data_IF_671022646433
#
_entry.id   IF_671022646433
#
_cell.length_a   1.000
_cell.length_b   1.000
_cell.length_c   1.000
_cell.angle_alpha   90.00
_cell.angle_beta   90.00
_cell.angle_gamma   90.00
#
_symmetry.space_group_name_H-M   'P 1'
#
loop_
_entity.id
_entity.type
_entity.pdbx_description
1 polymer ?
#
# COMPACT_ATOMS: atom_id res chain seq x y z
N UNK A 1 10.63 -4.26 -40.81
CA UNK A 1 9.60 -3.30 -40.01
C UNK A 1 9.97 -3.67 -38.73
N UNK A 2 8.92 -4.88 -38.59
CA UNK A 2 9.12 -5.42 -36.92
C UNK A 2 10.41 -4.90 -36.00
N UNK A 3 11.74 -5.19 -36.53
CA UNK A 3 13.24 -4.94 -35.70
C UNK A 3 13.43 -3.32 -35.72
N UNK A 4 12.86 -2.92 -36.64
CA UNK A 4 12.81 -1.25 -37.01
C UNK A 4 12.26 -0.19 -35.68
N UNK A 5 10.86 -1.17 -35.86
CA UNK A 5 9.64 -0.67 -34.71
C UNK A 5 10.31 -0.62 -32.89
N UNK A 6 10.98 -1.67 -33.13
CA UNK A 6 11.30 -2.01 -31.71
C UNK A 6 12.61 -1.09 -31.49
N UNK A 7 14.02 -0.90 -32.68
CA UNK A 7 14.81 0.10 -32.04
C UNK A 7 14.21 1.72 -32.13
N UNK A 8 13.46 1.67 -32.91
CA UNK A 8 12.67 3.03 -32.55
C UNK A 8 11.97 3.45 -31.25
N UNK A 9 11.25 2.48 -30.92
CA UNK A 9 10.87 2.75 -29.30
C UNK A 9 11.40 2.30 -28.26
N UNK A 10 13.00 1.71 -28.33
CA UNK A 10 14.17 1.71 -27.62
C UNK A 10 14.87 3.02 -27.51
N UNK A 11 15.14 3.79 -28.91
CA UNK A 11 15.90 4.92 -28.75
C UNK A 11 14.56 5.91 -28.19
N UNK A 12 13.36 5.99 -28.52
CA UNK A 12 12.16 6.87 -27.81
C UNK A 12 11.99 6.73 -26.01
N UNK A 13 12.12 5.52 -25.68
CA UNK A 13 12.18 5.26 -24.15
C UNK A 13 13.79 6.02 -23.40
N UNK A 14 14.80 5.89 -24.29
CA UNK A 14 16.16 6.72 -23.93
C UNK A 14 15.84 8.13 -23.41
N UNK A 15 15.14 8.85 -25.14
CA UNK A 15 15.47 10.21 -25.12
C UNK A 15 13.78 10.39 -25.33
N UNK A 16 13.62 11.19 -24.47
CA UNK A 16 11.85 11.44 -25.14
C UNK A 16 12.23 12.30 -26.00
N UNK A 17 13.11 12.99 -26.56
CA UNK A 17 13.08 13.91 -27.37
C UNK A 17 12.48 13.50 -28.87
N UNK A 18 13.13 11.71 -28.69
CA UNK A 18 12.97 11.14 -30.09
C UNK A 18 11.66 10.33 -30.04
N UNK A 19 10.36 10.62 -29.22
CA UNK A 19 8.77 10.51 -29.33
C UNK A 19 8.69 11.70 -29.28
N UNK A 20 8.67 11.99 -30.80
CA UNK A 20 7.91 13.30 -31.36
C UNK A 20 6.38 13.70 -30.74
N UNK A 21 5.57 12.92 -31.31
CA UNK A 21 4.01 13.61 -30.65
C UNK A 21 4.02 13.49 -29.03
N UNK A 22 4.43 13.04 -28.49
CA UNK A 22 4.93 13.31 -26.82
C UNK A 22 5.40 14.66 -26.63
N UNK A 23 6.76 14.24 -27.22
CA UNK A 23 7.75 15.53 -27.18
C UNK A 23 6.94 16.94 -27.39
N UNK A 24 6.41 17.02 -28.94
CA UNK A 24 6.16 18.66 -29.36
C UNK A 24 5.09 18.82 -28.76
N UNK A 25 3.59 18.11 -28.44
CA UNK A 25 2.70 18.70 -27.22
C UNK A 25 3.03 19.18 -25.96
N UNK A 26 3.92 18.78 -25.35
CA UNK A 26 4.63 19.09 -23.94
C UNK A 26 5.41 19.63 -23.94
N UNK A 27 6.28 20.11 -24.65
CA UNK A 27 7.51 20.86 -25.37
C UNK A 27 7.25 22.06 -24.33
N UNK A 28 6.21 23.05 -24.14
CA UNK A 28 5.54 24.12 -23.34
C UNK A 28 5.40 24.01 -22.00
N UNK A 29 4.86 22.69 -21.38
CA UNK A 29 5.38 22.19 -20.36
C UNK A 29 5.89 21.94 -19.44
N UNK A 30 7.02 21.61 -20.68
CA UNK A 30 8.46 20.91 -20.02
C UNK A 30 9.43 21.97 -19.58
N UNK A 31 9.12 22.98 -21.01
CA UNK A 31 10.23 24.30 -20.25
C UNK A 31 9.41 25.19 -19.41
N UNK A 32 8.08 24.93 -19.18
CA UNK A 32 6.87 26.13 -18.25
C UNK A 32 7.74 25.44 -17.00
N UNK A 33 7.79 24.09 -16.50
CA UNK A 33 7.60 23.30 -15.32
C UNK A 33 9.15 22.93 -14.94
N UNK A 34 10.26 23.58 -15.57
CA UNK A 34 11.56 23.23 -15.77
C UNK A 34 11.72 21.62 -15.66
N UNK A 35 10.98 20.61 -16.15
CA UNK A 35 11.68 19.04 -16.45
C UNK A 35 12.27 18.51 -17.02
N UNK A 36 13.56 19.53 -16.91
CA UNK A 36 14.98 19.36 -17.77
C UNK A 36 15.81 18.28 -16.91
N UNK A 37 15.80 16.60 -17.44
CA UNK A 37 16.56 15.67 -17.08
C UNK A 37 18.29 15.83 -16.61
N UNK A 38 18.54 15.82 -16.00
CA UNK A 38 20.27 16.11 -15.51
C UNK A 38 20.86 14.80 -16.34
N UNK A 39 21.07 14.74 -17.65
CA UNK A 39 22.15 13.64 -18.32
C UNK A 39 21.38 12.68 -19.26
N UNK A 40 21.90 12.41 -20.48
CA UNK A 40 21.37 11.64 -21.19
C UNK A 40 21.10 10.00 -20.85
N UNK A 41 20.52 10.00 -19.68
CA UNK A 41 20.43 8.67 -18.71
C UNK A 41 18.92 7.81 -19.34
N UNK A 42 18.75 6.84 -19.71
CA UNK A 42 17.75 5.58 -19.78
C UNK A 42 16.50 6.26 -19.32
N UNK A 43 16.60 6.49 -17.71
CA UNK A 43 15.66 7.34 -16.84
C UNK A 43 15.09 9.00 -17.10
N UNK A 44 15.67 9.43 -18.09
CA UNK A 44 15.19 10.88 -18.78
C UNK A 44 13.61 11.26 -19.09
N UNK A 45 13.01 10.18 -19.93
CA UNK A 45 11.75 9.44 -20.11
C UNK A 45 10.65 9.53 -18.53
N UNK A 46 11.51 8.90 -17.98
CA UNK A 46 10.39 8.67 -16.52
C UNK A 46 10.50 9.53 -15.86
N UNK A 47 11.60 10.24 -15.78
CA UNK A 47 11.84 11.92 -14.93
C UNK A 47 10.85 13.01 -15.58
N UNK A 48 11.01 13.22 -16.88
CA UNK A 48 9.98 13.96 -17.53
C UNK A 48 8.43 13.52 -16.92
N UNK A 49 8.09 12.58 -17.34
CA UNK A 49 6.99 11.89 -16.78
C UNK A 49 5.89 12.24 -15.47
N UNK A 50 7.14 11.71 -14.76
CA UNK A 50 7.21 12.21 -13.31
C UNK A 50 6.78 13.55 -13.18
N UNK A 51 7.83 14.67 -13.77
CA UNK A 51 7.86 15.96 -13.10
C UNK A 51 6.40 16.75 -13.92
N UNK A 52 5.96 16.39 -15.32
CA UNK A 52 4.31 16.75 -15.79
C UNK A 52 3.51 15.93 -14.59
N UNK A 53 3.38 14.97 -14.04
CA UNK A 53 2.23 14.23 -13.84
C UNK A 53 2.18 15.28 -12.32
N UNK A 54 3.41 15.13 -11.42
CA UNK A 54 3.51 16.45 -10.56
C UNK A 54 3.02 18.16 -10.75
N UNK A 55 3.31 18.36 -11.83
CA UNK A 55 2.93 19.90 -12.57
C UNK A 55 1.10 19.31 -12.09
N UNK A 56 0.79 18.53 -12.73
CA UNK A 56 -0.90 18.17 -13.25
C UNK A 56 -1.34 17.87 -11.84
N UNK A 57 -1.12 17.34 -11.20
CA UNK A 57 -1.53 17.11 -9.40
C UNK A 57 -1.12 17.98 -8.36
N UNK A 58 -0.40 18.94 -8.75
CA UNK A 58 -0.32 20.06 -8.00
C UNK A 58 -1.38 21.60 -8.68
N UNK A 59 -2.41 20.74 -9.45
CA UNK A 59 -3.37 21.75 -10.17
C UNK A 59 -2.74 22.73 -11.39
N UNK A 60 -1.69 22.23 -11.79
CA UNK A 60 -0.53 23.33 -12.50
C UNK A 60 -1.07 23.14 -14.41
N UNK A 61 -1.20 24.32 -15.18
CA UNK A 61 -1.87 23.43 -16.22
C UNK A 61 -0.93 22.95 -17.28
N UNK A 62 -1.22 21.50 -17.29
CA UNK A 62 -0.94 21.07 -19.15
C UNK A 62 -1.97 20.75 -19.77
N UNK A 63 -1.38 20.64 -20.90
CA UNK A 63 -2.55 20.90 -21.92
C UNK A 63 -3.01 18.80 -22.50
N UNK A 64 -4.32 19.38 -22.45
CA UNK A 64 -5.13 18.03 -22.55
C UNK A 64 -4.46 16.79 -23.99
N UNK A 65 -4.07 17.55 -25.01
CA UNK A 65 -2.75 16.86 -25.79
C UNK A 65 -1.95 16.45 -25.30
N UNK A 66 -1.27 16.78 -24.59
CA UNK A 66 0.04 16.22 -23.91
C UNK A 66 -0.29 15.58 -22.67
N UNK A 67 -1.56 15.41 -22.21
CA UNK A 67 -2.30 14.56 -21.47
C UNK A 67 -2.37 13.54 -21.88
N UNK A 68 -3.01 13.50 -23.18
CA UNK A 68 -3.22 12.23 -23.90
C UNK A 68 -2.10 11.40 -23.80
N UNK A 69 -0.77 12.35 -24.89
CA UNK A 69 0.22 11.64 -25.21
C UNK A 69 0.93 10.83 -23.99
N UNK A 70 1.06 11.32 -22.66
CA UNK A 70 1.64 11.10 -21.52
C UNK A 70 0.93 10.13 -21.37
N UNK A 71 -0.55 9.44 -21.34
CA UNK A 71 -1.60 8.31 -21.39
C UNK A 71 -1.53 7.34 -21.93
N UNK A 72 -1.16 7.96 -23.54
CA UNK A 72 -0.63 6.76 -24.79
C UNK A 72 0.68 5.96 -24.04
N UNK A 73 1.60 7.10 -24.19
CA UNK A 73 3.05 6.40 -23.56
C UNK A 73 3.09 5.65 -22.51
N UNK A 74 2.63 5.97 -21.46
CA UNK A 74 2.61 5.35 -20.47
C UNK A 74 1.57 3.83 -20.04
N UNK A 75 0.77 4.09 -20.92
CA UNK A 75 -0.07 2.73 -21.43
C UNK A 75 0.97 1.79 -22.11
N UNK A 76 1.41 1.79 -23.53
CA UNK A 76 3.02 1.76 -24.11
C UNK A 76 4.45 0.38 -22.83
N UNK A 77 4.43 1.77 -21.74
CA UNK A 77 5.62 0.91 -21.10
C UNK A 77 5.21 -0.16 -20.47
N UNK A 78 3.90 0.08 -19.74
CA UNK A 78 3.55 -1.03 -19.05
C UNK A 78 2.76 -2.36 -19.58
N UNK A 79 2.81 -2.21 -21.26
CA UNK A 79 2.23 -2.79 -22.16
C UNK A 79 3.69 -3.98 -22.28
N UNK A 80 4.41 -3.36 -22.35
CA UNK A 80 5.86 -3.76 -23.43
C UNK A 80 7.01 -3.55 -22.65
N UNK A 81 7.36 -4.61 -21.88
CA UNK A 81 8.70 -4.28 -21.15
C UNK A 81 9.81 -3.91 -21.94
N UNK A 82 10.03 -4.47 -23.11
CA UNK A 82 10.95 -4.44 -23.78
C UNK A 82 11.27 -3.22 -24.89
N UNK A 83 10.40 -2.29 -24.27
CA UNK A 83 10.68 -0.84 -24.76
C UNK A 83 11.04 -0.18 -23.42
N UNK A 84 10.87 -0.29 -22.53
CA UNK A 84 11.60 -0.08 -21.32
C UNK A 84 12.90 -0.31 -20.76
N UNK A 85 13.88 1.06 -21.40
CA UNK A 85 15.41 0.34 -20.95
C UNK A 85 15.68 0.21 -20.06
N UNK A 86 15.15 1.24 -19.01
CA UNK A 86 15.68 0.95 -16.99
C UNK A 86 15.15 -0.82 -17.16
N UNK A 87 14.19 -1.51 -17.48
CA UNK A 87 13.29 -2.43 -17.16
C UNK A 87 14.33 -3.23 -17.63
N UNK A 88 15.19 -3.41 -19.26
CA UNK A 88 15.63 -4.81 -19.85
C UNK A 88 16.69 -4.74 -19.47
N UNK A 89 17.57 -3.21 -18.45
CA UNK A 89 18.68 -3.43 -18.31
C UNK A 89 19.24 -4.09 -16.86
N UNK A 90 18.14 -3.39 -16.16
CA UNK A 90 18.01 -4.29 -14.77
C UNK A 90 17.96 -4.83 -13.81
N UNK A 91 16.44 -5.50 -15.40
CA UNK A 91 15.60 -6.81 -14.64
C UNK A 91 16.26 -7.97 -15.36
N UNK A 92 17.42 -7.90 -16.19
CA UNK A 92 17.76 -9.07 -17.01
C UNK A 92 17.96 -10.66 -16.56
N UNK A 93 18.47 -10.31 -15.29
CA UNK A 93 18.46 -11.67 -14.95
C UNK A 93 17.24 -12.38 -14.36
N UNK A 94 16.48 -11.48 -13.74
CA UNK A 94 15.07 -12.14 -12.99
C UNK A 94 14.15 -12.66 -14.54
N UNK A 95 14.09 -11.95 -15.86
CA UNK A 95 13.54 -11.85 -16.53
C UNK A 95 13.99 -13.39 -17.33
N UNK A 96 15.33 -13.37 -17.00
CA UNK A 96 15.72 -14.72 -17.67
C UNK A 96 15.92 -15.88 -16.57
N UNK A 97 15.45 -15.69 -15.64
CA UNK A 97 15.77 -16.91 -14.39
C UNK A 97 14.11 -17.23 -14.00
N UNK A 98 13.18 -16.35 -14.15
CA UNK A 98 12.19 -16.65 -13.13
C UNK A 98 10.71 -16.06 -14.46
N UNK A 99 11.22 -15.28 -15.35
CA UNK A 99 9.78 -15.12 -16.03
C UNK A 99 10.24 -15.61 -17.61
N UNK A 100 10.48 -16.92 -17.54
CA UNK A 100 11.17 -17.79 -18.71
C UNK A 100 10.18 -17.22 -19.96
N UNK A 101 9.44 -17.24 -20.42
CA UNK A 101 8.26 -16.71 -20.99
C UNK A 101 7.52 -15.29 -21.10
N UNK A 102 8.66 -14.23 -21.69
CA UNK A 102 8.10 -12.94 -22.37
C UNK A 102 7.25 -12.81 -22.83
N UNK A 103 5.86 -12.07 -22.55
CA UNK A 103 4.80 -12.16 -22.93
C UNK A 103 4.55 -10.51 -23.24
N UNK A 104 4.24 -10.31 -23.87
CA UNK A 104 3.72 -9.42 -24.11
C UNK A 104 2.05 -8.68 -23.29
N UNK A 105 1.68 -7.16 -23.74
CA UNK A 105 0.27 -6.85 -22.49
C UNK A 105 0.60 -6.84 -21.01
N UNK A 106 2.26 -6.52 -20.47
CA UNK A 106 1.79 -6.10 -18.99
C UNK A 106 2.93 -7.63 -18.27
N UNK A 107 1.98 -9.12 -18.79
CA UNK A 107 2.61 -10.16 -18.34
C UNK A 107 3.62 -10.47 -17.61
N UNK A 108 4.94 -10.00 -18.56
CA UNK A 108 6.05 -9.94 -17.87
C UNK A 108 6.49 -9.12 -16.93
N UNK A 109 5.79 -7.93 -16.68
CA UNK A 109 5.84 -6.84 -15.38
C UNK A 109 5.39 -7.45 -14.37
N UNK A 110 3.76 -8.10 -14.63
CA UNK A 110 3.50 -8.94 -13.22
C UNK A 110 3.76 -10.05 -12.90
N UNK A 111 5.02 -10.44 -13.66
CA UNK A 111 5.87 -11.70 -13.55
C UNK A 111 7.10 -11.19 -12.22
N UNK A 112 7.26 -10.01 -12.95
CA UNK A 112 8.29 -9.17 -11.82
C UNK A 112 7.81 -8.95 -10.53
N UNK A 113 6.68 -8.10 -10.83
CA UNK A 113 6.15 -7.63 -9.42
C UNK A 113 5.80 -8.81 -8.60
N UNK A 114 5.24 -10.31 -8.97
CA UNK A 114 5.19 -11.40 -8.29
C UNK A 114 6.52 -11.67 -7.66
N UNK A 115 7.54 -12.11 -8.56
CA UNK A 115 8.71 -12.76 -7.82
C UNK A 115 9.33 -11.22 -6.80
N UNK A 116 9.13 -10.12 -7.21
CA UNK A 116 9.86 -8.78 -6.03
C UNK A 116 9.23 -9.02 -4.70
N UNK A 117 7.41 -9.65 -4.75
CA UNK A 117 6.93 -10.24 -3.27
C UNK A 117 7.31 -11.24 -2.76
N UNK A 118 7.68 -12.51 -3.60
CA UNK A 118 8.54 -13.09 -3.53
C UNK A 118 9.11 -13.42 -2.08
N UNK A 119 10.49 -12.35 -2.85
CA UNK A 119 11.87 -12.52 -1.77
C UNK A 119 11.41 -11.97 -0.92
N UNK A 120 10.23 -11.36 -0.22
CA UNK A 120 9.94 -10.97 0.54
C UNK A 120 9.25 -11.40 1.56
N UNK A 121 8.72 -12.86 0.90
CA UNK A 121 7.64 -13.97 1.38
C UNK A 121 8.45 -15.20 2.31
N UNK A 122 7.60 -16.10 2.40
CA UNK A 122 8.24 -17.55 3.26
C UNK A 122 8.98 -18.06 2.85
N UNK A 123 9.00 -17.68 1.10
CA UNK A 123 9.82 -18.46 0.52
C UNK A 123 11.32 -18.10 -0.42
N UNK A 124 11.81 -17.66 0.98
CA UNK A 124 13.57 -16.72 0.82
C UNK A 124 14.08 -17.31 -0.02
N UNK A 125 14.15 -18.24 -1.05
CA UNK A 125 14.72 -19.22 -2.26
C UNK A 125 15.13 -18.13 -3.23
N UNK A 126 14.12 -17.18 -3.78
CA UNK A 126 14.58 -16.34 -4.84
C UNK A 126 15.22 -14.83 -4.45
N UNK A 127 16.40 -14.90 -5.41
CA UNK A 127 17.41 -14.10 -5.35
C UNK A 127 17.15 -13.12 -6.32
N UNK A 128 15.96 -12.11 -5.94
CA UNK A 128 15.26 -10.75 -6.63
C UNK A 128 16.38 -9.90 -6.51
N UNK A 129 16.61 -9.23 -7.51
CA UNK A 129 17.77 -7.65 -7.07
C UNK A 129 17.08 -6.62 -6.94
N UNK A 130 17.99 -5.63 -5.68
CA UNK A 130 17.12 -4.55 -5.43
C UNK A 130 17.19 -3.49 -6.55
N UNK A 131 18.48 -3.51 -7.67
CA UNK A 131 18.19 -2.89 -8.96
C UNK A 131 17.17 -3.05 -9.76
N UNK A 132 16.77 -4.47 -10.10
CA UNK A 132 15.06 -4.71 -10.54
C UNK A 132 13.64 -4.13 -9.80
N UNK A 133 13.98 -4.23 -8.58
CA UNK A 133 12.93 -3.69 -7.79
C UNK A 133 12.83 -2.41 -8.24
N UNK A 134 14.12 -1.60 -7.90
CA UNK A 134 14.06 -0.07 -8.09
C UNK A 134 13.38 0.67 -9.43
N UNK A 135 13.89 -0.49 -10.44
CA UNK A 135 13.42 -0.20 -11.77
C UNK A 135 11.95 -0.35 -11.90
N UNK A 136 11.38 -0.85 -11.64
CA UNK A 136 9.54 -1.46 -11.62
C UNK A 136 9.21 -0.26 -10.26
N UNK A 137 9.60 0.08 -9.29
CA UNK A 137 9.37 1.39 -8.69
C UNK A 137 9.27 2.36 -9.47
N UNK A 138 10.00 2.65 -10.11
CA UNK A 138 10.29 3.82 -11.23
C UNK A 138 9.35 3.93 -11.68
N UNK A 139 9.18 2.48 -12.54
CA UNK A 139 8.19 2.41 -13.68
C UNK A 139 6.68 2.97 -13.20
N UNK A 140 6.27 2.22 -11.87
CA UNK A 140 4.88 2.35 -11.70
C UNK A 140 4.38 4.23 -11.01
N UNK A 141 5.74 4.35 -10.61
CA UNK A 141 5.73 6.14 -10.39
C UNK A 141 5.38 6.76 -11.91
N UNK A 142 6.30 6.57 -12.53
CA UNK A 142 6.53 7.28 -13.81
C UNK A 142 4.92 7.30 -14.59
N UNK A 143 4.20 6.30 -14.78
CA UNK A 143 3.08 5.68 -15.14
C UNK A 143 1.48 5.74 -14.70
N UNK A 144 1.85 6.36 -13.09
CA UNK A 144 0.63 6.90 -12.65
C UNK A 144 0.12 5.40 -12.34
N UNK A 145 0.47 4.09 -12.44
CA UNK A 145 0.03 2.81 -11.79
C UNK A 145 -0.77 2.74 -10.66
N UNK A 146 -0.20 3.97 -9.52
CA UNK A 146 -0.86 3.75 -8.84
C UNK A 146 -2.01 4.70 -7.92
N UNK A 147 -2.52 4.97 -9.14
CA UNK A 147 -3.75 6.13 -9.05
C UNK A 147 -4.48 5.80 -10.22
N UNK A 148 -4.18 4.68 -11.18
CA UNK A 148 -5.31 4.25 -12.52
C UNK A 148 -4.85 2.79 -12.72
N UNK A 149 -5.44 2.02 -11.99
CA UNK A 149 -5.71 0.63 -12.67
C UNK A 149 -5.60 -0.17 -13.82
N UNK A 150 -6.27 1.44 -14.76
CA UNK A 150 -6.33 1.15 -16.37
C UNK A 150 -4.84 0.87 -17.05
N UNK A 151 -3.88 1.61 -16.72
CA UNK A 151 -2.74 2.09 -17.13
C UNK A 151 -1.92 0.12 -17.00
N UNK A 152 -2.01 -0.24 -16.00
CA UNK A 152 -1.45 -1.95 -15.68
C UNK A 152 -2.67 -3.10 -16.86
N UNK A 153 -2.44 -3.30 -18.28
CA UNK A 153 -2.88 -3.65 -18.81
C UNK A 153 -3.37 -5.31 -18.37
N UNK A 154 -3.09 -6.08 -17.57
CA UNK A 154 -3.64 -6.94 -16.72
C UNK A 154 -4.58 -6.84 -15.40
N UNK A 155 -4.14 -6.01 -14.81
CA UNK A 155 -5.45 -5.46 -14.05
C UNK A 155 -6.48 -4.76 -14.95
N UNK A 156 -6.21 -3.91 -15.97
CA UNK A 156 -7.54 -3.47 -16.49
C UNK A 156 -7.74 -4.92 -17.15
N UNK A 157 -7.59 -5.92 -17.86
CA UNK A 157 -8.26 -6.54 -18.45
C UNK A 157 -9.00 -7.50 -17.49
N UNK A 158 -8.50 -7.89 -15.99
CA UNK A 158 -8.49 -8.90 -15.21
C UNK A 158 -9.82 -7.82 -14.14
N UNK A 159 -9.62 -6.75 -13.91
CA UNK A 159 -10.06 -6.15 -12.74
C UNK A 159 -11.59 -5.36 -13.21
N UNK A 160 -12.02 -5.40 -14.24
CA UNK A 160 -13.04 -4.27 -15.12
C UNK A 160 -14.27 -4.52 -14.93
N UNK A 161 -14.16 -6.07 -14.97
CA UNK A 161 -15.68 -6.68 -14.68
C UNK A 161 -16.25 -6.48 -12.84
N UNK A 162 -14.92 -6.80 -12.34
CA UNK A 162 -15.35 -6.42 -10.38
C UNK A 162 -15.52 -4.77 -10.17
N UNK A 163 -14.88 -4.06 -10.88
CA UNK A 163 -14.97 -2.80 -10.81
C UNK A 163 -16.45 -2.32 -11.43
N UNK A 164 -16.63 -2.57 -12.01
CA UNK A 164 -18.31 -2.44 -12.79
C UNK A 164 -19.45 -2.80 -11.70
N UNK A 165 -18.83 -4.07 -11.35
CA UNK A 165 -19.75 -4.63 -10.11
C UNK A 165 -20.18 -3.99 -8.63
N UNK A 166 -18.47 -3.71 -8.16
CA UNK A 166 -18.17 -3.34 -6.67
C UNK A 166 -18.04 -1.69 -6.90
N UNK A 167 -17.64 -1.18 -7.80
CA UNK A 167 -17.15 -0.09 -7.56
C UNK A 167 -17.98 1.01 -8.41
N UNK A 168 -19.46 0.66 -8.51
CA UNK A 168 -20.26 1.42 -9.34
C UNK A 168 -20.41 3.44 -8.90
N UNK A 169 -19.91 3.62 -7.69
CA UNK A 169 -19.99 4.80 -7.20
C UNK A 169 -19.33 5.97 -7.14
N UNK A 170 -17.99 5.25 -7.84
CA UNK A 170 -16.59 5.67 -7.53
C UNK A 170 -16.58 6.39 -8.82
N UNK A 171 -16.37 7.71 -8.68
CA UNK A 171 -16.33 8.98 -9.72
C UNK A 171 -14.79 9.19 -10.58
N UNK A 172 -14.25 8.51 -10.08
CA UNK A 172 -12.85 8.83 -11.01
C UNK A 172 -11.96 7.21 -10.72
N UNK A 173 -10.50 7.33 -11.41
CA UNK A 173 -10.40 5.95 -11.77
C UNK A 173 -8.89 5.49 -10.13
N UNK A 174 -9.00 6.44 -9.71
CA UNK A 174 -7.90 6.44 -8.48
C UNK A 174 -9.53 5.85 -6.98
N UNK A 175 -10.36 6.31 -7.21
CA UNK A 175 -11.47 5.81 -6.36
C UNK A 175 -11.82 4.58 -6.49
N UNK A 176 -11.84 4.37 -8.30
CA UNK A 176 -12.33 2.83 -8.39
C UNK A 176 -10.87 2.28 -7.57
N UNK A 177 -9.79 2.41 -8.18
CA UNK A 177 -8.46 1.54 -7.60
C UNK A 177 -8.45 1.61 -6.00
N UNK A 178 -8.91 2.14 -5.14
CA UNK A 178 -9.04 2.11 -3.82
C UNK A 178 -10.43 1.24 -3.44
N UNK A 179 -11.52 1.40 -3.99
CA UNK A 179 -12.26 0.83 -3.77
C UNK A 179 -12.08 -0.81 -4.12
N UNK A 180 -11.34 -0.97 -5.09
CA UNK A 180 -11.13 -2.59 -5.37
C UNK A 180 -10.09 -2.91 -4.30
N UNK A 181 -9.51 -2.59 -4.22
CA UNK A 181 -8.26 -2.77 -3.02
C UNK A 181 -9.05 -2.94 -1.42
N UNK A 182 -9.74 -1.95 -1.08
CA UNK A 182 -11.05 -2.18 0.06
C UNK A 182 -11.63 -3.39 -0.05
N UNK A 183 -11.59 -4.01 -1.43
CA UNK A 183 -12.57 -5.25 -1.78
C UNK A 183 -12.13 -6.67 -1.87
N UNK A 184 -10.68 -6.38 -1.65
CA UNK A 184 -9.75 -7.23 -2.17
C UNK A 184 -9.99 -8.44 -1.43
N UNK A 185 -11.00 -8.79 -0.01
CA UNK A 185 -11.45 -10.00 -0.28
C UNK A 185 -12.85 -10.33 -0.77
N UNK A 186 -13.50 -9.77 -1.20
CA UNK A 186 -14.84 -9.89 -1.72
C UNK A 186 -14.96 -10.83 -3.21
N UNK A 187 -15.98 -11.44 -2.55
CA UNK A 187 -15.71 -13.04 -3.35
C UNK A 187 -16.19 -12.98 -5.28
N UNK A 188 -16.84 -11.56 -5.28
CA UNK A 188 -16.57 -11.22 -6.67
C UNK A 188 -15.72 -10.39 -7.44
N UNK A 189 -14.78 -10.34 -6.52
CA UNK A 189 -13.43 -9.65 -7.04
C UNK A 189 -12.53 -10.56 -8.06
N UNK A 190 -12.62 -12.31 -7.75
CA UNK A 190 -12.02 -13.09 -8.68
C UNK A 190 -10.58 -13.51 -7.95
N UNK A 191 -10.30 -14.51 -8.11
CA UNK A 191 -8.70 -14.80 -7.99
C UNK A 191 -7.35 -14.07 -8.81
N UNK A 192 -7.96 -13.94 -9.73
CA UNK A 192 -6.82 -13.41 -11.06
C UNK A 192 -6.38 -11.79 -10.58
N UNK A 193 -7.43 -10.77 -10.98
CA UNK A 193 -7.81 -9.73 -10.12
C UNK A 193 -7.50 -9.06 -8.98
N UNK A 194 -7.79 -9.93 -7.73
CA UNK A 194 -6.88 -10.06 -6.44
C UNK A 194 -5.57 -10.28 -6.74
N UNK A 195 -4.90 -11.33 -7.00
CA UNK A 195 -3.46 -11.36 -7.15
C UNK A 195 -3.07 -10.13 -7.82
N UNK A 196 -3.06 -9.71 -9.10
CA UNK A 196 -2.75 -8.43 -9.04
C UNK A 196 -2.63 -7.07 -8.76
N UNK A 197 -3.73 -6.94 -8.42
CA UNK A 197 -4.08 -5.99 -7.05
C UNK A 197 -2.86 -6.12 -5.84
N UNK A 198 -2.88 -7.25 -5.08
CA UNK A 198 -1.70 -7.34 -4.61
C UNK A 198 -0.36 -7.41 -5.22
N UNK A 199 -0.03 -7.50 -5.43
CA UNK A 199 1.47 -7.57 -6.63
C UNK A 199 1.44 -5.96 -6.81
N UNK A 200 0.12 -5.36 -6.92
CA UNK A 200 0.38 -3.64 -6.83
C UNK A 200 0.50 -2.76 -5.77
N UNK A 201 -0.10 -3.37 -4.41
CA UNK A 201 -0.23 -3.09 -3.48
C UNK A 201 1.08 -3.19 -2.77
N UNK A 202 1.55 -4.47 -3.05
CA UNK A 202 3.19 -4.65 -2.54
C UNK A 202 3.79 -3.22 -2.97
N UNK A 203 4.00 -2.39 -3.57
CA UNK A 203 4.56 -1.22 -4.18
C UNK A 203 4.08 -0.12 -3.25
N UNK A 204 2.78 0.00 -3.53
CA UNK A 204 2.41 0.90 -2.71
C UNK A 204 2.44 0.90 -1.47
N UNK A 205 2.59 -0.24 -0.63
CA UNK A 205 2.87 -0.54 0.62
C UNK A 205 4.21 -0.09 1.08
N UNK A 206 5.53 0.37 0.13
CA UNK A 206 6.56 0.52 0.50
C UNK A 206 6.53 1.84 0.03
N UNK A 207 6.32 2.75 -1.30
CA UNK A 207 6.56 3.66 -1.36
C UNK A 207 5.25 4.67 -0.98
N UNK A 208 5.58 5.58 -0.06
CA UNK A 208 4.26 6.44 -0.30
C UNK A 208 3.79 7.55 -1.07
N UNK A 209 4.71 7.95 -2.25
CA UNK A 209 4.63 8.58 -3.56
C UNK A 209 3.82 7.75 -4.70
N UNK A 210 3.60 6.04 -4.49
CA UNK A 210 3.13 5.78 -5.30
C UNK A 210 1.59 5.44 -5.16
N UNK A 211 0.91 5.62 -3.81
CA UNK A 211 -0.17 5.86 -3.83
C UNK A 211 -0.93 7.06 -3.54
N UNK A 212 -1.50 7.20 -5.07
CA UNK A 212 -1.61 8.30 -5.38
C UNK A 212 -3.04 9.72 -4.58
N UNK A 213 -3.68 8.51 -4.05
CA UNK A 213 -4.56 9.22 -3.35
C UNK A 213 -3.88 9.38 -1.85
N UNK A 214 -3.46 8.81 -1.40
CA UNK A 214 -2.44 8.81 0.37
C UNK A 214 -1.78 10.45 -0.22
N UNK A 215 -0.34 10.13 -1.52
CA UNK A 215 0.13 11.21 -1.52
C UNK A 215 -0.02 12.51 -2.07
N UNK A 216 -1.46 12.50 -2.63
CA UNK A 216 -2.22 14.05 -2.87
C UNK A 216 -2.66 14.91 -1.71
N UNK A 217 -3.15 14.07 -0.37
CA UNK A 217 -4.10 14.21 0.57
C UNK A 217 -3.41 14.71 2.02
N UNK A 218 -1.32 14.09 1.95
CA UNK A 218 -1.00 14.03 3.01
C UNK A 218 0.25 14.45 2.89
N UNK A 219 1.24 14.82 1.73
CA UNK A 219 2.45 15.49 1.11
C UNK A 219 2.65 16.34 1.90
N UNK A 220 1.91 17.43 2.41
CA UNK A 220 1.91 18.65 2.89
C UNK A 220 2.33 18.26 4.56
N UNK A 221 1.40 17.78 4.82
CA UNK A 221 1.16 16.90 6.49
C UNK A 221 2.54 16.22 6.67
N UNK A 222 3.49 15.50 5.78
CA UNK A 222 4.50 14.74 5.59
C UNK A 222 5.19 15.56 6.11
N UNK A 223 5.54 16.63 5.10
CA UNK A 223 6.88 17.31 4.84
C UNK A 223 7.10 17.93 6.62
N UNK A 224 5.66 18.59 7.07
CA UNK A 224 5.79 19.36 8.28
C UNK A 224 6.03 18.18 9.69
N UNK A 225 5.55 17.41 9.59
CA UNK A 225 5.35 16.37 10.59
C UNK A 225 6.65 15.16 10.56
N UNK A 226 6.70 14.93 9.62
CA UNK A 226 7.73 13.67 9.64
C UNK A 226 9.43 14.17 9.21
N UNK A 227 9.52 15.27 9.38
CA UNK A 227 10.44 15.74 9.45
C UNK A 227 11.73 15.55 8.28
N UNK A 228 10.94 15.49 6.92
CA UNK A 228 11.36 14.95 5.86
C UNK A 228 10.42 16.35 4.62
N UNK A 229 11.34 17.48 4.71
CA UNK A 229 10.78 18.68 3.64
C UNK A 229 11.23 18.22 1.66
N UNK A 230 11.70 17.50 1.77
CA UNK A 230 11.86 16.66 0.12
C UNK A 230 11.09 15.42 -0.34
N UNK A 231 9.61 15.16 0.61
CA UNK A 231 8.99 14.63 -0.08
C UNK A 231 8.64 14.79 -1.39
N UNK A 232 8.83 13.56 -2.38
CA UNK A 232 8.13 14.02 -4.09
C UNK A 232 9.39 15.06 -4.79
N UNK A 233 10.81 15.06 -4.23
CA UNK A 233 11.58 15.68 -5.10
C UNK A 233 12.63 14.49 -5.46
N UNK A 234 12.95 14.42 -7.29
CA UNK A 234 13.08 12.97 -7.86
C UNK A 234 14.73 12.89 -6.98
N UNK A 235 14.98 14.05 -6.94
CA UNK A 235 16.65 14.47 -6.45
C UNK A 235 17.11 13.88 -5.11
N UNK A 236 16.65 14.62 -3.83
CA UNK A 236 16.89 14.72 -2.94
C UNK A 236 16.11 14.14 -1.69
N UNK A 237 14.41 13.35 -2.25
CA UNK A 237 13.58 12.23 -1.98
C UNK A 237 14.62 11.05 -0.87
N UNK A 238 15.24 11.33 0.16
CA UNK A 238 15.92 9.77 0.86
C UNK A 238 14.93 8.93 1.48
N UNK A 239 14.01 9.44 1.67
CA UNK A 239 12.91 8.48 3.13
C UNK A 239 13.15 7.15 2.69
N UNK A 240 13.31 6.11 3.93
CA UNK A 240 13.39 5.28 3.40
C UNK A 240 11.56 4.33 4.03
N UNK A 241 11.60 3.86 2.54
CA UNK A 241 9.80 2.68 1.97
C UNK A 241 9.46 2.47 3.27
N UNK A 242 8.17 2.71 3.05
CA UNK A 242 7.48 3.04 4.25
C UNK A 242 6.98 3.30 5.92
N UNK A 243 7.60 4.53 6.09
CA UNK A 243 8.13 5.00 7.49
C UNK A 243 7.00 6.11 7.09
N UNK A 244 6.38 6.97 6.57
CA UNK A 244 5.53 8.29 6.36
C UNK A 244 4.33 7.68 6.73
N UNK A 245 4.05 7.08 6.75
CA UNK A 245 2.73 6.26 6.90
C UNK A 245 2.10 5.83 8.71
N UNK A 246 3.59 5.11 8.51
CA UNK A 246 3.36 5.14 10.09
C UNK A 246 3.69 6.45 11.06
N UNK A 247 4.42 6.79 10.97
CA UNK A 247 4.56 8.69 11.19
C UNK A 247 3.36 9.30 11.14
N UNK A 248 2.32 9.23 10.12
CA UNK A 248 1.25 9.70 10.54
C UNK A 248 0.42 9.64 10.89
N UNK A 249 0.07 8.42 10.67
CA UNK A 249 -1.00 7.53 11.58
C UNK A 249 -0.35 7.76 13.18
N UNK A 250 0.62 7.20 13.52
CA UNK A 250 1.23 8.26 15.13
C UNK A 250 0.63 9.68 15.60
N UNK A 251 0.59 10.28 14.66
CA UNK A 251 0.13 11.76 14.65
C UNK A 251 -1.43 11.60 14.92
N UNK A 252 -2.27 10.71 14.58
CA UNK A 252 -3.68 10.55 14.97
C UNK A 252 -4.52 10.28 15.86
N UNK A 253 -3.24 9.15 16.16
CA UNK A 253 -4.02 7.96 17.71
C UNK A 253 -3.83 9.06 18.67
N UNK A 254 -4.32 9.39 18.98
CA UNK A 254 -4.43 10.42 20.70
C UNK A 254 -3.43 10.53 21.42
N UNK A 255 -2.96 9.10 21.86
CA UNK A 255 -2.16 8.09 22.47
C UNK A 255 -0.78 8.01 22.26
N UNK A 256 -0.55 8.11 21.12
CA UNK A 256 0.96 8.25 20.03
C UNK A 256 1.25 9.53 19.85
N UNK A 257 0.41 10.76 20.26
CA UNK A 257 0.94 11.87 19.15
C UNK A 257 1.97 12.62 20.01
N UNK A 258 3.06 12.78 20.29
CA UNK A 258 3.73 13.65 21.15
C UNK A 258 3.93 15.28 21.22
N UNK A 259 2.95 15.43 19.99
CA UNK A 259 2.71 16.86 19.97
C UNK A 259 1.36 17.15 19.76
N UNK A 260 0.37 17.42 20.54
CA UNK A 260 -0.97 17.38 20.74
C UNK A 260 -1.25 18.79 19.35
N UNK A 261 -0.40 20.12 19.50
CA UNK A 261 -0.77 21.19 18.93
C UNK A 261 -0.67 20.56 17.17
N UNK A 262 0.29 20.13 16.76
CA UNK A 262 0.43 19.15 15.37
C UNK A 262 -0.14 18.03 15.12
N UNK A 263 -0.94 18.33 14.27
CA UNK A 263 -2.75 17.65 13.63
C UNK A 263 -2.37 17.49 12.30
N UNK A 264 -2.34 16.29 11.99
CA UNK A 264 -2.85 15.64 10.39
C UNK A 264 -4.09 16.42 10.00
N UNK A 265 -4.22 16.88 8.76
CA UNK A 265 -5.50 17.76 7.69
C UNK A 265 -6.39 16.70 8.12
N UNK A 266 -7.83 17.17 8.17
CA UNK A 266 -8.70 16.21 7.66
C UNK A 266 -9.02 15.43 6.49
N UNK A 267 -8.61 15.37 5.43
CA UNK A 267 -8.52 14.73 4.37
C UNK A 267 -7.27 13.63 4.39
N UNK A 268 -6.09 14.02 5.23
CA UNK A 268 -4.97 13.45 5.20
C UNK A 268 -5.28 12.01 6.24
N UNK A 269 -6.18 12.45 7.12
CA UNK A 269 -6.59 11.94 7.92
C UNK A 269 -7.35 10.47 7.66
N UNK A 270 -8.07 11.21 6.54
CA UNK A 270 -9.16 9.85 6.18
C UNK A 270 -8.36 8.80 5.24
N UNK A 271 -7.11 9.08 4.50
CA UNK A 271 -6.88 8.99 3.33
C UNK A 271 -5.80 7.90 4.10
N UNK A 272 -5.15 8.27 5.35
CA UNK A 272 -4.11 7.32 6.47
C UNK A 272 -5.26 6.69 7.25
N UNK A 273 -6.20 6.50 7.81
CA UNK A 273 -7.37 5.59 7.58
C UNK A 273 -7.33 4.42 6.81
N UNK A 274 -7.90 4.87 5.93
CA UNK A 274 -8.45 4.03 4.66
C UNK A 274 -7.40 3.31 4.15
N UNK A 275 -5.92 3.73 4.28
CA UNK A 275 -4.54 3.16 3.52
C UNK A 275 -4.03 2.33 4.99
N UNK A 276 -4.33 2.35 6.22
CA UNK A 276 -4.25 1.40 7.03
C UNK A 276 -5.11 0.09 6.85
N UNK A 277 -6.31 0.55 6.86
CA UNK A 277 -7.30 -0.52 7.25
C UNK A 277 -7.32 -1.66 6.04
N UNK A 278 -7.13 -0.73 4.68
CA UNK A 278 -6.71 -2.01 3.47
C UNK A 278 -5.74 -2.59 3.46
N UNK A 279 -4.31 -2.04 4.29
CA UNK A 279 -2.94 -3.04 4.30
C UNK A 279 -2.94 -3.90 5.13
N UNK A 280 -4.08 -3.58 6.32
CA UNK A 280 -4.50 -4.46 7.41
C UNK A 280 -4.92 -5.99 6.97
N UNK A 281 -5.41 -6.37 5.71
CA UNK A 281 -5.71 -7.19 5.36
C UNK A 281 -4.46 -8.27 4.73
N UNK A 282 -3.66 -8.13 4.60
CA UNK A 282 -2.12 -9.01 4.28
C UNK A 282 -1.26 -8.55 5.06
N UNK A 283 -0.42 -9.33 5.18
CA UNK A 283 0.77 -8.91 6.22
C UNK A 283 1.58 -8.68 5.59
N UNK A 284 1.78 -8.82 4.21
CA UNK A 284 2.69 -8.40 2.67
C UNK A 284 2.79 -6.84 2.66
N UNK A 285 1.23 -6.27 2.86
CA UNK A 285 1.16 -4.85 2.43
C UNK A 285 1.70 -4.26 4.05
N UNK A 286 2.05 -4.99 5.02
CA UNK A 286 2.63 -4.12 6.17
C UNK A 286 4.52 -4.27 6.22
N UNK A 287 5.09 -3.54 5.26
CA UNK A 287 6.38 -3.68 5.37
C UNK A 287 7.57 -4.05 7.07
N UNK A 288 7.07 -3.00 7.83
CA UNK A 288 7.47 -3.02 9.12
C UNK A 288 7.12 -4.58 9.72
N UNK A 289 6.10 -4.61 9.78
CA UNK A 289 5.69 -6.55 10.54
C UNK A 289 6.04 -7.52 9.67
N UNK A 290 6.20 -7.77 8.12
CA UNK A 290 6.53 -8.78 6.88
C UNK A 290 8.12 -8.75 7.19
N UNK A 291 9.06 -7.54 7.63
CA UNK A 291 10.79 -7.82 7.78
C UNK A 291 11.03 -8.01 8.82
N UNK A 292 10.35 -8.06 9.65
CA UNK A 292 10.16 -7.85 11.26
C UNK A 292 9.73 -9.48 11.45
N UNK A 293 8.61 -9.97 11.20
CA UNK A 293 8.37 -11.31 11.02
C UNK A 293 8.72 -12.46 10.24
N UNK A 294 9.42 -12.26 8.97
CA UNK A 294 9.63 -13.15 7.97
C UNK A 294 10.09 -14.42 8.58
N UNK A 295 10.86 -14.43 9.22
CA UNK A 295 11.82 -15.53 9.73
C UNK A 295 10.50 -16.74 10.87
N UNK A 296 9.58 -15.62 11.50
CA UNK A 296 8.43 -16.18 12.86
C UNK A 296 6.89 -16.64 11.47
N UNK A 297 7.14 -15.54 10.45
CA UNK A 297 6.01 -16.26 9.56
C UNK A 297 6.53 -17.82 8.77
N UNK A 298 8.00 -18.05 8.57
CA UNK A 298 7.98 -19.13 7.95
C UNK A 298 8.17 -20.17 8.88
N UNK A 299 8.73 -20.07 10.24
CA UNK A 299 9.04 -21.41 10.82
C UNK A 299 7.47 -21.48 11.77
N UNK A 300 6.61 -21.00 12.08
CA UNK A 300 5.23 -20.67 12.82
C UNK A 300 4.14 -20.57 12.43
N UNK A 301 4.38 -20.50 10.94
CA UNK A 301 2.83 -19.67 10.18
C UNK A 301 2.91 -20.70 8.70
N UNK A 302 4.02 -21.04 8.27
CA UNK A 302 4.14 -22.00 6.84
C UNK A 302 2.77 -22.86 6.79
N UNK A 303 2.33 -23.44 7.67
CA UNK A 303 1.36 -24.33 7.27
C UNK A 303 0.01 -23.51 8.43
N UNK A 304 -1.11 -23.74 7.84
CA UNK A 304 -2.59 -23.56 8.58
C UNK A 304 -2.93 -22.21 8.39
N UNK A 305 -2.37 -21.34 7.20
CA UNK A 305 -2.59 -20.09 7.65
C UNK A 305 -3.26 -19.45 6.45
N UNK A 306 -4.71 -19.27 5.91
CA UNK A 306 -5.49 -18.62 5.16
C UNK A 306 -4.67 -17.17 4.70
N UNK A 307 -4.85 -16.99 3.49
CA UNK A 307 -4.31 -15.44 3.01
C UNK A 307 -5.11 -14.23 4.10
N UNK A 308 -4.35 -13.66 4.85
CA UNK A 308 -4.76 -12.21 5.92
C UNK A 308 -5.08 -12.65 7.21
N UNK A 309 -4.75 -14.01 7.61
CA UNK A 309 -4.77 -14.58 9.09
C UNK A 309 -3.35 -14.60 9.66
N UNK A 310 -2.03 -14.17 8.83
CA UNK A 310 -0.92 -14.11 9.23
C UNK A 310 -0.68 -13.54 10.40
N UNK A 311 -1.42 -12.20 10.86
CA UNK A 311 -1.07 -11.22 11.73
C UNK A 311 -1.64 -12.19 13.05
N UNK A 312 -2.80 -12.81 13.29
CA UNK A 312 -3.65 -13.42 14.40
C UNK A 312 -2.66 -15.31 14.44
N UNK A 313 -2.14 -15.50 13.72
CA UNK A 313 -0.95 -16.82 13.76
C UNK A 313 0.12 -16.16 14.70
N UNK A 314 1.08 -14.75 14.21
CA UNK A 314 1.40 -14.15 14.69
C UNK A 314 1.29 -13.81 16.63
N UNK A 315 -0.19 -13.44 16.29
CA UNK A 315 -0.02 -12.94 17.64
C UNK A 315 -0.58 -14.21 18.68
N UNK A 316 -1.31 -15.19 18.01
CA UNK A 316 -1.89 -16.62 19.07
C UNK A 316 0.18 -16.89 19.20
N UNK A 317 1.17 -16.99 18.57
CA UNK A 317 2.36 -16.66 18.95
C UNK A 317 2.94 -16.43 19.63
N UNK A 318 2.61 -14.88 20.16
CA UNK A 318 3.21 -14.04 20.44
C UNK A 318 4.72 -14.12 21.23
N UNK A 319 4.36 -14.82 22.52
CA UNK A 319 5.82 -15.26 23.22
C UNK A 319 6.92 -15.82 22.56
N UNK A 320 6.62 -16.60 21.32
CA UNK A 320 7.35 -17.51 20.93
C UNK A 320 8.30 -16.58 19.97
N UNK A 321 7.37 -15.67 19.68
CA UNK A 321 8.09 -14.87 18.46
C UNK A 321 9.49 -14.16 18.90
N UNK A 322 10.61 -13.83 17.92
CA UNK A 322 11.71 -13.17 18.12
C UNK A 322 11.47 -11.49 18.59
N UNK A 323 12.21 -11.46 19.24
CA UNK A 323 12.47 -10.17 19.77
C UNK A 323 12.01 -8.89 18.83
N UNK A 324 12.59 -8.94 17.47
CA UNK A 324 12.02 -7.59 16.64
C UNK A 324 10.73 -7.70 16.16
N UNK A 325 9.99 -9.15 16.11
CA UNK A 325 8.63 -9.67 15.83
C UNK A 325 8.10 -9.29 16.74
N UNK A 326 7.95 -9.61 18.02
CA UNK A 326 7.60 -9.26 19.25
C UNK A 326 6.82 -7.98 18.92
N UNK A 327 8.22 -7.52 18.93
CA UNK A 327 8.05 -5.80 19.39
C UNK A 327 6.98 -5.44 18.07
N UNK A 328 7.06 -5.22 16.51
CA UNK A 328 6.22 -4.98 15.55
C UNK A 328 5.05 -5.54 15.70
N UNK A 329 4.79 -6.72 16.14
CA UNK A 329 2.88 -7.55 16.53
C UNK A 329 2.58 -6.82 17.53
N UNK A 330 3.39 -6.74 18.77
CA UNK A 330 2.93 -6.05 20.13
C UNK A 330 2.23 -4.50 20.07
N UNK A 331 3.38 -3.69 19.02
CA UNK A 331 2.76 -2.28 18.23
C UNK A 331 1.64 -2.19 17.66
N UNK A 332 1.56 -3.19 16.71
CA UNK A 332 -0.02 -3.18 15.87
C UNK A 332 -1.24 -3.65 16.22
N UNK A 333 -0.91 -4.82 17.16
CA UNK A 333 -1.67 -5.32 18.59
C UNK A 333 -2.11 -4.07 18.78
N UNK A 334 -1.82 -3.17 19.77
CA UNK A 334 -1.56 -1.81 20.26
C UNK A 334 -2.79 -0.77 19.39
N UNK A 335 -2.42 -0.99 18.31
CA UNK A 335 -2.87 -0.35 17.03
C UNK A 335 -4.33 -0.41 17.09
N UNK A 336 -4.82 -1.44 16.88
CA UNK A 336 -5.91 -2.59 16.52
C UNK A 336 -7.36 -2.19 17.69
N UNK A 337 -6.57 -2.20 19.10
CA UNK A 337 -7.03 -1.88 20.50
C UNK A 337 -6.86 -0.53 20.64
N UNK A 338 -6.91 0.67 19.62
CA UNK A 338 -7.29 1.79 19.46
C UNK A 338 -8.07 1.92 18.11
N UNK A 339 -7.85 1.34 17.35
CA UNK A 339 -8.73 1.22 16.00
C UNK A 339 -8.99 -0.10 15.45
N UNK A 340 -10.41 -0.80 16.09
CA UNK A 340 -10.75 -2.05 15.79
C UNK A 340 -10.80 -2.53 13.84
N UNK A 341 -11.08 -1.45 13.69
CA UNK A 341 -11.07 -1.43 11.87
C UNK A 341 -10.09 -2.30 11.20
N UNK A 342 -8.80 -2.22 11.81
CA UNK A 342 -7.27 -3.07 11.67
C UNK A 342 -7.25 -4.45 11.75
N UNK A 343 -8.05 -4.96 12.96
CA UNK A 343 -8.30 -6.27 13.50
C UNK A 343 -9.54 -7.02 12.06
N UNK A 344 -8.73 -7.46 11.12
CA UNK A 344 -9.51 -7.46 9.91
C UNK A 344 -10.45 -8.84 10.28
N UNK A 345 -10.04 -9.25 10.93
CA UNK A 345 -10.55 -10.75 11.34
C UNK A 345 -11.97 -10.48 11.96
N UNK A 346 -12.37 -9.45 13.13
CA UNK A 346 -13.13 -8.60 13.32
C UNK A 346 -14.29 -8.36 12.45
N UNK A 347 -13.56 -7.22 11.72
CA UNK A 347 -14.23 -6.69 10.26
C UNK A 347 -14.95 -7.44 9.67
N UNK A 348 -14.32 -8.90 9.55
CA UNK A 348 -15.01 -9.72 8.03
C UNK A 348 -16.11 -10.96 9.06
N UNK A 349 -15.76 -10.73 10.35
CA UNK A 349 -17.04 -11.68 10.83
C UNK A 349 -17.93 -11.12 11.87
N UNK A 350 -17.79 -9.93 12.60
CA UNK A 350 -18.22 -9.38 13.16
C UNK A 350 -19.26 -7.88 12.56
N UNK A 351 -19.22 -7.86 11.54
CA UNK A 351 -20.01 -6.33 11.05
C UNK A 351 -21.28 -6.34 10.80
N UNK A 352 -21.99 -8.12 10.52
CA UNK A 352 -22.96 -7.79 10.31
C UNK A 352 -23.89 -7.85 12.23
N UNK A 353 -22.96 -8.05 12.86
CA UNK A 353 -23.08 -8.10 14.47
C UNK A 353 -22.83 -6.62 15.07
N UNK A 354 -21.99 -5.80 14.46
CA UNK A 354 -22.21 -4.23 14.50
C UNK A 354 -23.29 -3.87 14.44
N UNK A 355 -24.22 -4.20 13.16
CA UNK A 355 -24.98 -3.46 13.22
C UNK A 355 -26.50 -3.75 13.59
N UNK A 356 -26.38 -5.45 14.33
CA UNK A 356 -27.62 -5.99 14.80
C UNK A 356 -27.53 -5.39 16.49
N UNK A 357 -26.23 -5.15 16.95
CA UNK A 357 -26.30 -4.60 18.28
C UNK A 357 -25.69 -3.18 18.28
N UNK A 358 -25.01 -2.68 17.98
CA UNK A 358 -24.18 -1.62 18.06
C UNK A 358 -24.74 -0.41 17.26
N UNK A 359 -25.77 -0.85 16.29
CA UNK A 359 -26.30 0.34 15.47
C UNK A 359 -26.41 1.76 15.79
N UNK A 360 -26.14 1.91 16.73
CA UNK A 360 -26.60 3.60 17.45
C UNK A 360 -24.94 4.31 17.54
N UNK A 361 -23.86 3.27 17.62
CA UNK A 361 -22.30 3.52 17.86
C UNK A 361 -21.69 4.01 16.31
N UNK A 362 -22.57 3.52 15.28
CA UNK A 362 -22.27 3.37 14.09
C UNK A 362 -22.99 4.88 13.84
N UNK A 363 -24.00 5.26 14.27
CA UNK A 363 -24.34 6.61 13.72
C UNK A 363 -23.73 7.94 14.19
N UNK A 364 -23.42 7.87 15.67
CA UNK A 364 -22.71 8.48 16.48
C UNK A 364 -21.09 8.52 16.03
N UNK A 365 -20.58 8.04 15.39
CA UNK A 365 -19.33 7.58 14.69
C UNK A 365 -18.46 7.61 15.57
N UNK A 366 -18.63 6.46 17.02
CA UNK A 366 -18.58 6.25 17.98
C UNK A 366 -17.53 5.09 18.12
N UNK A 367 -16.25 4.61 17.32
CA UNK A 367 -15.45 3.74 17.09
C UNK A 367 -15.00 2.82 18.63
N UNK A 368 -14.48 3.64 18.82
CA UNK A 368 -14.13 2.90 20.30
C UNK A 368 -15.15 2.43 21.36
N UNK A 369 -16.30 2.70 21.05
CA UNK A 369 -17.28 1.92 21.59
C UNK A 369 -18.03 0.58 20.73
N UNK A 370 -17.55 0.11 20.02
CA UNK A 370 -17.99 -0.51 19.02
C UNK A 370 -17.30 -2.44 19.56
N UNK A 371 -15.79 -2.50 19.90
CA UNK A 371 -15.81 -3.89 20.68
C UNK A 371 -16.73 -3.95 22.04
N UNK A 372 -16.42 -2.62 23.13
CA UNK A 372 -17.22 -3.04 23.98
C UNK A 372 -18.26 -3.84 24.16
N UNK A 373 -19.52 -3.09 23.53
CA UNK A 373 -20.67 -3.38 22.58
C UNK A 373 -20.86 -4.74 22.44
N UNK A 374 -19.86 -5.15 21.04
CA UNK A 374 -19.87 -6.67 20.97
C UNK A 374 -19.50 -7.32 22.08
N UNK A 375 -18.68 -7.31 23.22
CA UNK A 375 -18.53 -8.06 24.12
C UNK A 375 -19.48 -8.16 25.28
N UNK A 376 -20.28 -7.14 25.61
CA UNK A 376 -21.46 -7.04 26.25
C UNK A 376 -22.46 -8.27 26.02
N UNK A 377 -22.48 -8.39 24.26
CA UNK A 377 -23.78 -9.16 23.52
C UNK A 377 -23.07 -10.34 23.35
N UNK A 378 -21.78 -10.99 23.56
CA UNK A 378 -21.20 -12.06 23.14
C UNK A 378 -21.82 -13.10 23.38
N UNK A 379 -23.13 -13.16 24.30
CA UNK A 379 -23.19 -14.51 24.62
C UNK A 379 -24.71 -14.50 24.35
N UNK A 380 -25.34 -13.35 23.77
CA UNK A 380 -26.83 -13.08 22.88
C UNK A 380 -26.93 -14.61 22.27
N UNK A 381 -27.88 -15.00 22.15
CA UNK A 381 -28.39 -16.10 20.97
C UNK A 381 -28.30 -15.58 19.62
N UNK A 382 -28.54 -14.23 19.35
CA UNK A 382 -28.26 -13.97 17.65
C UNK A 382 -26.86 -13.79 17.31
N UNK A 383 -25.98 -13.45 18.64
CA UNK A 383 -24.35 -13.64 17.84
C UNK A 383 -24.08 -14.77 16.97
N UNK A 384 -23.24 -14.15 16.00
CA UNK A 384 -23.23 -15.28 14.89
C UNK A 384 -21.81 -15.94 15.57
N UNK A 385 -21.64 -17.37 15.31
CA UNK A 385 -20.44 -18.08 15.85
C UNK A 385 -18.93 -17.67 15.77
N UNK A 386 -18.92 -17.53 14.28
CA UNK A 386 -17.14 -16.70 14.08
C UNK A 386 -17.12 -15.58 14.55
N UNK A 387 -17.95 -14.22 15.25
CA UNK A 387 -17.70 -13.05 15.50
C UNK A 387 -17.16 -13.75 16.60
N UNK A 388 -18.15 -14.18 17.07
CA UNK A 388 -17.68 -14.93 19.27
C UNK A 388 -17.30 -15.31 19.12
N UNK A 389 -16.09 -16.21 18.49
CA UNK A 389 -14.57 -16.92 18.13
C UNK A 389 -13.62 -15.38 18.21
N UNK A 390 -14.04 -14.42 17.04
CA UNK A 390 -12.55 -14.00 17.42
C UNK A 390 -12.87 -12.58 18.12
N UNK A 391 -14.39 -13.04 18.68
CA UNK A 391 -14.27 -12.32 20.37
C UNK A 391 -13.65 -12.67 21.17
N UNK A 392 -14.04 -13.93 21.16
CA UNK A 392 -13.13 -14.86 22.45
C UNK A 392 -11.46 -14.72 22.09
N UNK A 393 -11.08 -14.83 20.85
CA UNK A 393 -9.64 -14.54 20.61
C UNK A 393 -8.71 -13.47 20.86
N UNK A 394 -9.52 -12.18 20.64
CA UNK A 394 -9.40 -10.74 21.06
C UNK A 394 -9.21 -10.59 22.40
N UNK A 395 -10.08 -11.33 23.25
CA UNK A 395 -9.88 -11.44 25.10
C UNK A 395 -8.42 -12.10 25.09
N UNK A 396 -8.43 -13.38 24.38
CA UNK A 396 -7.19 -14.17 24.72
C UNK A 396 -5.62 -13.37 24.89
N UNK A 397 -6.33 -12.30 23.54
CA UNK A 397 -4.55 -11.48 23.12
C UNK A 397 -4.65 -10.44 24.45
N UNK A 398 -5.87 -10.23 24.41
CA UNK A 398 -6.00 -8.77 25.50
C UNK A 398 -5.09 -9.11 27.03
N UNK A 399 -5.14 -10.00 27.19
CA UNK A 399 -4.93 -10.55 28.87
C UNK A 399 -3.24 -11.34 28.55
N UNK A 400 -2.05 -11.28 27.26
CA UNK A 400 -0.96 -11.50 27.32
C UNK A 400 -0.24 -9.97 27.45
N UNK A 401 -0.58 -8.92 27.30
CA UNK A 401 0.40 -8.02 27.44
C UNK A 401 -1.00 -6.73 28.00
N UNK A 402 -1.01 -5.67 28.97
CA UNK A 402 -1.34 -4.66 29.50
C UNK A 402 -1.70 -3.73 28.15
N UNK A 403 -0.85 -3.63 27.24
CA UNK A 403 -0.48 -3.00 26.41
C UNK A 403 -1.92 -2.91 25.34
N UNK A 404 -2.04 -4.24 24.90
CA UNK A 404 -3.07 -4.58 24.34
C UNK A 404 -4.43 -4.55 24.68
N UNK A 405 -5.12 -3.80 25.59
CA UNK A 405 -6.14 -3.17 25.91
C UNK A 405 -5.57 -1.90 26.04
N UNK A 406 -6.18 -0.89 25.02
CA UNK A 406 -6.58 0.69 25.08
C UNK A 406 -6.86 0.93 26.21
N UNK A 407 -8.06 0.60 26.45
CA UNK A 407 -9.13 0.79 28.08
C UNK A 407 -7.90 0.43 29.30
N UNK A 408 -7.40 -0.31 29.29
CA UNK A 408 -6.68 -0.57 30.68
C UNK A 408 -5.45 -0.03 30.78
N UNK A 409 -4.46 0.17 29.38
CA UNK A 409 -3.62 0.84 29.28
C UNK A 409 -3.65 2.68 29.86
N UNK A 410 -4.59 2.44 29.64
CA UNK A 410 -5.58 4.29 30.10
C UNK A 410 -5.72 4.56 31.26
N UNK A 411 -6.56 3.48 31.58
CA UNK A 411 -6.96 3.85 32.95
C UNK A 411 -5.59 3.33 34.20
N UNK A 412 -4.58 2.48 34.00
CA UNK A 412 -3.47 1.74 34.60
C UNK A 412 -2.46 2.81 34.66
N UNK A 413 -2.71 3.24 33.34
CA UNK A 413 -0.98 4.45 32.94
C UNK A 413 -0.22 4.91 34.75
N UNK A 414 -1.34 5.77 35.40
CA UNK A 414 -0.95 6.43 36.35
C UNK A 414 0.25 4.95 37.78
N UNK A 415 -0.40 3.97 37.64
CA UNK A 415 -0.01 3.28 38.02
C UNK A 415 0.87 2.00 37.82
N UNK A 416 1.14 1.53 36.43
CA UNK A 416 2.26 1.21 36.03
C UNK A 416 3.51 1.98 36.22
N UNK A 417 3.24 3.65 35.71
CA UNK A 417 4.71 4.34 36.16
C UNK A 417 5.15 4.48 37.47
N UNK A 418 4.28 4.19 38.25
CA UNK A 418 4.74 4.27 39.84
C UNK A 418 5.37 2.87 39.97
N UNK A 419 4.47 1.97 39.93
CA UNK A 419 5.00 0.40 40.75
C UNK A 419 6.04 -0.51 39.10
N UNK A 420 5.82 -0.26 37.97
CA UNK A 420 6.23 -1.28 37.34
C UNK A 420 7.39 -0.11 36.24
N UNK A 421 8.46 0.35 36.82
CA UNK A 421 9.65 1.21 36.59
C UNK A 421 10.08 0.34 35.25
N UNK A 422 10.09 -0.86 35.20
CA UNK A 422 11.00 -1.75 33.74
C UNK A 422 10.20 -2.19 32.45
N UNK A 423 9.17 -1.90 33.19
CA UNK A 423 7.60 -1.93 32.13
C UNK A 423 7.84 -0.86 31.02
N UNK A 424 8.48 -1.17 29.87
CA UNK A 424 8.52 -0.11 28.53
C UNK A 424 6.90 0.20 28.09
N UNK A 425 7.16 1.60 27.97
CA UNK A 425 5.84 2.64 28.26
C UNK A 425 5.14 2.14 26.92
#
# INVERSE_FOLDING_TARGET
CRQKLTTKQKLEAKNYKANFPFFESCKDAIEVHKCHPTGGSPAALAYVLLCLETAINDGETVSGTCQQHMKELQKELMEDYSVNPAIVARCEKEIKLHCVRVEKGGKTLDCLMEKAMERNGIDSQIEFSHDCYEAISDLLKATGAGGDFKVVATLRKQCQAPAYKLCRDANNDMAVLSCLMENVDHKDLGGVCREHLINLQFFLARDFQLDEALYRACKNDAQELCDNPHIGDPDMDVTPHGMILACLYRHILPNMNFDPKKKVSKVCVAEVMRTMHQRASDVRLLPHIQLSCISDLTTLCAEKVEPGEEIKCLQDNYEKLQERCQTSIGEFTQEESEDIDLDKAIVKHCSEMVKEFCSDLLKTNQADGILPCLFENKYDYKMDRKCRAELDHRELIELKDYKFSSKFKKACRPDVQTHCPKAKS
#
